data_IF_917098035393
#
_entry.id   IF_917098035393
#
_cell.length_a   1.000
_cell.length_b   1.000
_cell.length_c   1.000
_cell.angle_alpha   90.00
_cell.angle_beta   90.00
_cell.angle_gamma   90.00
#
_symmetry.space_group_name_H-M   'P 1'
#
loop_
_entity.id
_entity.type
_entity.pdbx_description
1 polymer ?
#
# COMPACT_ATOMS: atom_id res chain seq x y z
N UNK A 1 15.04 -11.19 -18.65
CA UNK A 1 14.28 -10.32 -18.00
C UNK A 1 13.50 -10.70 -17.57
N UNK A 2 12.99 -12.24 -17.38
CA UNK A 2 11.79 -12.82 -16.38
C UNK A 2 12.55 -12.54 -15.15
N UNK A 3 13.62 -13.29 -14.88
CA UNK A 3 14.39 -13.92 -13.30
C UNK A 3 14.15 -12.60 -12.08
N UNK A 4 13.83 -11.08 -12.32
CA UNK A 4 13.97 -9.98 -10.99
C UNK A 4 12.84 -10.43 -10.94
N UNK A 5 11.40 -10.82 -11.66
CA UNK A 5 9.98 -10.99 -10.82
C UNK A 5 9.99 -12.18 -10.00
N UNK A 6 10.64 -13.16 -10.63
CA UNK A 6 10.13 -14.92 -9.73
C UNK A 6 10.99 -14.80 -8.39
N UNK A 7 12.11 -14.08 -8.40
CA UNK A 7 12.81 -14.36 -7.03
C UNK A 7 12.40 -13.54 -6.39
N UNK A 8 11.84 -12.32 -5.94
CA UNK A 8 10.97 -11.82 -4.53
C UNK A 8 9.57 -12.34 -4.14
N UNK A 9 9.42 -13.20 -5.63
CA UNK A 9 7.50 -13.53 -5.09
C UNK A 9 7.66 -14.96 -4.42
N UNK A 10 8.94 -15.60 -4.21
CA UNK A 10 9.39 -16.99 -3.54
C UNK A 10 9.44 -16.34 -1.96
N UNK A 11 9.90 -15.18 -1.79
CA UNK A 11 10.24 -14.62 -0.35
C UNK A 11 8.80 -14.02 0.24
N UNK A 12 8.22 -13.74 -0.86
CA UNK A 12 6.77 -13.14 0.08
C UNK A 12 5.72 -14.20 0.96
N UNK A 13 6.22 -14.59 1.95
CA UNK A 13 5.21 -14.91 2.96
C UNK A 13 3.82 -14.96 2.65
N UNK A 14 3.40 -16.17 3.28
CA UNK A 14 1.37 -16.38 2.81
C UNK A 14 1.17 -14.96 3.34
N UNK A 15 0.33 -14.45 2.38
CA UNK A 15 -1.12 -13.29 2.52
C UNK A 15 -1.23 -12.80 3.90
N UNK A 16 -0.43 -12.03 4.66
CA UNK A 16 -1.28 -11.68 6.16
C UNK A 16 -2.19 -11.37 5.98
N UNK A 17 -3.37 -11.66 6.75
CA UNK A 17 -4.65 -11.30 7.11
C UNK A 17 -4.93 -10.13 7.96
N UNK A 18 -5.32 -8.91 7.07
CA UNK A 18 -5.29 -7.81 7.84
C UNK A 18 -6.74 -7.15 8.19
N UNK A 19 -7.49 -8.22 8.69
CA UNK A 19 -9.14 -8.15 9.24
C UNK A 19 -8.65 -7.74 10.66
N UNK A 20 -9.43 -6.77 11.00
CA UNK A 20 -9.04 -6.30 13.12
C UNK A 20 -7.68 -5.42 12.85
N UNK A 21 -7.34 -5.45 11.98
CA UNK A 21 -5.26 -4.87 12.40
C UNK A 21 -6.23 -3.06 11.76
N UNK A 22 -5.15 -1.97 12.50
CA UNK A 22 -5.16 -0.87 12.10
C UNK A 22 -4.02 -0.38 11.03
N UNK A 23 -4.41 0.77 10.37
CA UNK A 23 -2.89 0.79 9.47
C UNK A 23 -1.71 1.28 9.58
N UNK A 24 -1.73 1.76 11.18
CA UNK A 24 0.06 1.19 10.97
C UNK A 24 0.51 0.10 11.57
N UNK A 25 -0.57 -0.72 11.99
CA UNK A 25 -0.11 -2.81 12.08
C UNK A 25 0.12 -3.30 11.09
N UNK A 26 -0.79 -2.88 10.02
CA UNK A 26 -0.40 -3.64 8.62
C UNK A 26 0.87 -2.98 7.90
N UNK A 27 0.97 -1.72 7.82
CA UNK A 27 2.67 -1.05 7.27
C UNK A 27 3.48 -1.32 8.16
N UNK A 28 3.18 -1.53 9.33
CA UNK A 28 4.72 -2.22 10.31
C UNK A 28 4.89 -3.94 9.69
N UNK A 29 3.79 -4.54 9.01
CA UNK A 29 3.85 -5.62 8.77
C UNK A 29 4.54 -5.59 7.27
N UNK A 30 3.78 -5.02 6.23
CA UNK A 30 4.65 -5.04 5.56
C UNK A 30 6.10 -4.70 5.17
N UNK A 31 6.59 -3.78 6.21
CA UNK A 31 7.83 -3.15 6.19
C UNK A 31 8.71 -4.42 6.87
N UNK A 32 8.15 -5.20 8.06
CA UNK A 32 8.97 -5.96 8.77
C UNK A 32 9.11 -7.32 7.63
N UNK A 33 8.16 -7.40 6.49
CA UNK A 33 8.38 -8.52 5.44
C UNK A 33 9.58 -8.29 4.07
N UNK A 34 9.42 -6.57 3.96
CA UNK A 34 10.12 -6.05 3.49
C UNK A 34 11.80 -6.02 3.46
N UNK A 35 12.06 -5.80 4.70
CA UNK A 35 13.23 -5.40 5.47
C UNK A 35 14.07 -7.23 5.45
N UNK A 36 12.95 -8.38 5.24
CA UNK A 36 13.82 -9.60 5.26
C UNK A 36 13.86 -10.12 3.60
N UNK A 37 13.52 -9.43 2.76
CA UNK A 37 14.52 -9.34 0.83
C UNK A 37 15.20 -8.56 0.71
N UNK A 38 15.03 -9.16 -0.15
CA UNK A 38 16.70 -8.25 -1.19
C UNK A 38 16.56 -7.04 -1.47
N UNK A 39 15.28 -6.55 -1.60
CA UNK A 39 14.59 -5.08 -2.03
C UNK A 39 13.93 -4.50 -1.08
N UNK A 40 15.25 -4.01 0.01
CA UNK A 40 14.99 -3.13 1.12
C UNK A 40 14.48 -2.01 0.01
N UNK A 41 13.33 -1.20 0.54
CA UNK A 41 13.19 0.10 0.31
C UNK A 41 14.16 1.11 0.83
N UNK A 42 14.21 2.39 0.72
CA UNK A 42 14.86 3.82 1.21
C UNK A 42 13.69 3.72 2.63
N UNK A 43 12.92 3.64 2.60
CA UNK A 43 11.43 3.37 3.77
C UNK A 43 10.53 3.49 3.26
N UNK A 44 9.57 2.87 4.73
CA UNK A 44 7.86 2.43 4.37
C UNK A 44 7.35 3.39 5.57
N UNK A 45 6.70 4.07 5.31
CA UNK A 45 5.91 5.01 5.87
C UNK A 45 4.23 5.06 5.93
N UNK A 46 3.54 5.37 6.78
CA UNK A 46 2.27 5.74 7.20
C UNK A 46 1.78 7.08 5.68
N UNK A 47 1.16 7.17 4.92
CA UNK A 47 0.53 8.30 4.37
C UNK A 47 0.22 9.47 4.91
N UNK A 48 -0.71 9.22 6.32
CA UNK A 48 -1.31 9.99 7.14
C UNK A 48 -0.06 9.93 8.78
N UNK A 49 1.47 10.00 8.15
CA UNK A 49 1.94 10.33 9.41
C UNK A 49 2.39 10.57 10.14
N UNK A 50 1.42 12.17 10.19
CA UNK A 50 1.27 12.70 11.39
C UNK A 50 -0.31 12.20 12.11
N UNK A 51 -1.25 11.66 11.40
CA UNK A 51 -2.09 11.23 12.06
C UNK A 51 -3.42 12.76 11.78
N UNK A 52 -3.21 13.21 10.90
CA UNK A 52 -4.14 14.65 11.29
C UNK A 52 -5.57 14.22 10.72
N UNK A 53 -6.25 14.73 11.43
CA UNK A 53 -8.14 14.40 11.59
C UNK A 53 -8.40 14.64 10.21
N UNK A 54 -8.30 15.39 8.96
CA UNK A 54 -8.76 15.20 7.78
C UNK A 54 -8.31 14.01 6.78
N UNK A 55 -8.27 13.07 7.23
CA UNK A 55 -8.37 11.81 6.45
C UNK A 55 -9.03 12.12 4.85
N UNK A 56 -9.08 12.94 4.79
CA UNK A 56 -9.78 12.84 3.59
C UNK A 56 -8.36 13.51 2.35
N UNK A 57 -7.75 14.13 2.86
CA UNK A 57 -6.77 14.85 2.68
C UNK A 57 -5.32 14.56 2.61
N UNK A 58 -5.51 13.99 3.91
CA UNK A 58 -3.74 13.08 4.32
C UNK A 58 -3.81 11.46 3.96
N UNK A 59 -5.55 10.78 4.13
CA UNK A 59 -5.78 9.24 3.48
C UNK A 59 -5.88 9.16 5.79
N UNK A 60 -6.13 7.61 5.48
CA UNK A 60 -6.39 7.26 6.52
C UNK A 60 -5.64 7.44 7.97
N UNK A 61 -6.09 7.83 9.28
CA UNK A 61 -4.76 7.72 10.17
C UNK A 61 -4.59 6.24 10.64
N UNK A 62 -3.07 6.37 11.47
CA UNK A 62 -2.57 5.62 11.83
C UNK A 62 -3.18 3.99 12.98
N UNK A 63 -4.04 5.05 13.44
CA UNK A 63 -5.25 4.33 14.66
C UNK A 63 -6.82 4.05 13.75
N UNK A 64 -6.76 4.08 12.49
CA UNK A 64 -8.10 3.79 11.73
C UNK A 64 -7.61 2.27 11.46
N UNK A 65 -9.30 1.81 11.50
CA UNK A 65 -9.20 0.45 11.33
C UNK A 65 -8.82 0.19 9.50
N UNK A 66 -7.69 -1.35 9.21
CA UNK A 66 -7.20 -1.32 8.19
C UNK A 66 -8.86 -1.59 7.02
N UNK A 67 -9.06 -1.17 6.01
CA UNK A 67 -10.16 -1.06 5.09
C UNK A 67 -10.87 -2.17 4.92
N UNK A 68 -11.85 -2.92 5.10
CA UNK A 68 -12.93 -3.79 4.62
C UNK A 68 -12.86 -4.23 2.91
N UNK A 69 -12.25 -4.59 2.92
CA UNK A 69 -12.51 -4.66 1.16
C UNK A 69 -13.50 -5.91 0.52
N UNK A 70 -14.35 -6.66 1.53
CA UNK A 70 -15.00 -7.66 0.86
C UNK A 70 -16.49 -6.67 0.37
N UNK A 71 -16.63 -5.61 1.07
CA UNK A 71 -18.06 -4.97 0.59
C UNK A 71 -17.63 -4.25 -1.07
N UNK A 72 -18.65 -4.58 -1.67
CA UNK A 72 -18.33 -4.38 -3.46
C UNK A 72 -18.80 -2.74 -3.68
N UNK A 73 -17.46 -2.60 -4.70
CA UNK A 73 -17.22 -0.89 -4.95
C UNK A 73 -16.05 -0.51 -3.49
N UNK A 74 -15.14 -1.69 -3.35
CA UNK A 74 -14.27 -1.17 -1.98
C UNK A 74 -13.47 -2.13 -2.56
N UNK A 75 -11.82 -1.05 -2.62
CA UNK A 75 -10.48 -2.09 -2.81
C UNK A 75 -9.63 -1.15 -2.15
N UNK A 76 -8.31 -2.00 -1.94
CA UNK A 76 -7.10 -1.47 -1.60
C UNK A 76 -6.24 -1.63 -3.14
N UNK A 77 -5.90 -0.55 -3.54
CA UNK A 77 -5.20 -0.27 -4.78
C UNK A 77 -3.47 0.30 -4.51
N UNK A 78 -2.58 -0.42 -5.66
CA UNK A 78 -1.29 0.09 -5.61
C UNK A 78 -1.27 0.78 -7.07
N UNK A 79 -0.27 1.72 -6.50
CA UNK A 79 0.37 2.70 -7.39
C UNK A 79 1.77 2.82 -7.71
N UNK A 80 2.34 2.66 -8.81
CA UNK A 80 3.98 3.05 -8.81
C UNK A 80 3.88 4.82 -9.66
N UNK A 81 4.88 5.55 -8.90
CA UNK A 81 5.42 6.52 -9.76
C UNK A 81 6.40 7.38 -9.09
N UNK A 82 6.26 8.38 -10.23
CA UNK A 82 7.72 9.44 -10.06
C UNK A 82 7.83 10.00 -8.88
N UNK A 83 9.00 10.01 -7.59
CA UNK A 83 8.36 10.43 -6.45
C UNK A 83 9.40 12.43 -6.70
N UNK A 84 8.67 13.36 -6.09
CA UNK A 84 9.14 14.69 -6.12
C UNK A 84 10.68 14.94 -6.29
N UNK A 85 11.72 14.02 -5.49
CA UNK A 85 13.40 13.69 -5.18
C UNK A 85 13.26 12.61 -6.14
N UNK A 86 14.82 12.52 -6.76
CA UNK A 86 15.23 11.32 -6.83
C UNK A 86 15.06 9.92 -6.52
N UNK A 87 14.38 8.75 -7.64
CA UNK A 87 13.86 8.06 -6.82
C UNK A 87 12.15 7.77 -6.97
N UNK A 88 11.54 6.24 -6.82
CA UNK A 88 10.02 6.25 -7.02
C UNK A 88 9.04 6.32 -5.61
N UNK A 89 8.12 5.87 -5.75
CA UNK A 89 7.18 5.94 -4.67
C UNK A 89 5.89 4.43 -5.08
N UNK A 90 6.07 3.71 -4.23
CA UNK A 90 4.79 2.93 -4.09
C UNK A 90 3.93 3.37 -3.50
N UNK A 91 2.65 3.75 -3.68
CA UNK A 91 1.62 3.79 -2.76
C UNK A 91 0.55 2.79 -3.19
N UNK A 92 -0.19 3.04 -2.00
CA UNK A 92 -1.29 1.65 -1.24
C UNK A 92 -2.59 2.78 -0.86
N UNK A 93 -3.78 2.78 -1.76
CA UNK A 93 -4.27 3.13 -1.63
C UNK A 93 -6.06 2.63 -1.22
N UNK A 94 -6.66 3.20 -0.19
CA UNK A 94 -8.33 2.64 -0.18
C UNK A 94 -9.06 3.20 -1.05
N UNK A 95 -10.02 2.76 -2.29
CA UNK A 95 -10.37 3.31 -3.49
C UNK A 95 -11.88 2.27 -2.85
N UNK A 96 -12.94 3.70 -2.31
CA UNK A 96 -14.46 3.32 -2.95
C UNK A 96 -15.39 4.25 -2.95
N UNK A 97 -16.10 3.66 -3.30
CA UNK A 97 -17.14 4.64 -4.33
C UNK A 97 -18.10 4.93 -3.60
N UNK A 98 -18.04 6.28 -2.94
CA UNK A 98 -19.23 7.21 -2.15
C UNK A 98 -20.45 7.35 -2.59
N UNK A 99 -21.69 6.60 -2.47
CA UNK A 99 -22.86 6.59 -2.67
C UNK A 99 -23.16 8.13 -2.21
N UNK A 100 -23.83 8.83 -3.34
CA UNK A 100 -24.46 10.33 -2.76
C UNK A 100 -25.60 10.73 -4.18
N UNK A 101 -27.07 10.79 -3.17
CA UNK A 101 -28.30 10.92 -4.19
C UNK A 101 -27.66 9.80 -5.14
N UNK A 102 -28.80 9.96 -6.33
CA UNK A 102 -28.97 9.09 -7.22
C UNK A 102 -27.55 8.65 -7.96
N UNK A 103 -26.41 9.01 -7.33
CA UNK A 103 -25.28 9.14 -8.38
C UNK A 103 -24.33 8.66 -7.19
N UNK A 104 -23.00 9.13 -7.28
CA UNK A 104 -21.85 9.18 -6.36
C UNK A 104 -20.22 9.29 -7.21
N UNK A 105 -18.99 9.48 -6.39
CA UNK A 105 -17.77 9.61 -6.94
C UNK A 105 -17.08 8.67 -6.42
N UNK A 106 -16.21 8.27 -7.24
CA UNK A 106 -15.05 7.59 -6.17
C UNK A 106 -14.17 7.56 -5.77
N UNK A 107 -13.84 7.75 -4.02
CA UNK A 107 -12.50 8.14 -3.17
C UNK A 107 -11.08 7.53 -3.13
N UNK A 108 -10.32 7.99 -3.77
CA UNK A 108 -9.03 7.19 -3.02
C UNK A 108 -8.38 7.91 -1.84
N UNK A 109 -8.18 7.15 -0.74
CA UNK A 109 -7.68 7.29 0.47
C UNK A 109 -6.12 6.99 0.84
N UNK A 110 -5.25 7.38 0.30
CA UNK A 110 -3.58 7.17 0.59
C UNK A 110 -4.01 5.97 2.10
N UNK A 111 -2.96 4.93 2.37
CA UNK A 111 -2.55 4.40 3.50
C UNK A 111 -1.43 4.25 3.80
N UNK A 112 0.07 3.85 2.51
CA UNK A 112 1.23 3.34 2.70
C UNK A 112 1.49 4.35 1.27
N UNK A 113 3.16 4.81 1.80
CA UNK A 113 3.94 5.14 1.04
C UNK A 113 5.46 4.56 1.62
N UNK A 114 5.85 4.22 0.27
CA UNK A 114 7.40 2.98 -0.29
C UNK A 114 8.10 3.55 -0.57
N UNK A 115 9.28 4.31 -0.45
CA UNK A 115 10.10 4.90 -1.22
C UNK A 115 11.63 3.93 -1.70
N UNK A 116 11.63 3.92 -2.82
CA UNK A 116 12.86 3.27 -3.56
C UNK A 116 13.80 4.16 -4.88
N UNK A 117 15.29 3.47 -5.06
CA UNK A 117 15.63 4.21 -5.94
C UNK A 117 15.39 4.07 -7.35
N UNK A 118 15.06 3.31 -7.42
CA UNK A 118 15.00 2.92 -8.63
C UNK A 118 13.24 2.14 -9.15
N UNK A 119 13.36 2.43 -10.74
CA UNK A 119 11.76 2.29 -11.37
C UNK A 119 12.09 0.39 -11.30
N UNK A 120 12.81 -0.30 -11.72
CA UNK A 120 12.96 -1.62 -11.53
C UNK A 120 12.77 -2.22 -9.89
N UNK A 121 13.04 -1.84 -9.16
CA UNK A 121 13.47 -1.59 -7.54
C UNK A 121 11.99 -1.37 -6.87
N UNK A 122 11.08 -0.49 -8.04
CA UNK A 122 9.90 -0.13 -7.27
C UNK A 122 8.49 -0.96 -7.63
N UNK A 123 8.52 -1.22 -9.02
CA UNK A 123 8.15 -2.76 -9.14
C UNK A 123 8.43 -4.36 -8.92
N UNK A 124 9.44 -4.20 -8.22
CA UNK A 124 10.12 -5.59 -7.61
C UNK A 124 8.98 -5.42 -6.13
N UNK A 125 9.07 -4.34 -5.28
CA UNK A 125 8.35 -3.80 -4.26
C UNK A 125 7.22 -4.00 -4.22
N UNK A 126 6.84 -3.31 -5.62
CA UNK A 126 4.75 -2.94 -5.52
C UNK A 126 4.43 -4.84 -5.79
N UNK A 127 4.97 -5.76 -6.43
CA UNK A 127 4.74 -6.81 -6.76
C UNK A 127 4.51 -7.57 -4.58
N UNK A 128 5.45 -7.29 -4.26
CA UNK A 128 5.62 -8.05 -2.84
C UNK A 128 4.33 -7.98 -2.04
N UNK A 129 4.62 -6.34 -2.63
CA UNK A 129 3.24 -5.99 -1.61
C UNK A 129 1.66 -5.97 -1.96
N UNK A 130 1.74 -6.19 -3.54
CA UNK A 130 0.52 -6.98 -4.05
C UNK A 130 0.35 -8.39 -3.29
N UNK A 131 1.03 -8.99 -3.12
CA UNK A 131 1.01 -10.19 -2.40
C UNK A 131 0.69 -10.28 -1.30
N UNK A 132 1.51 -9.61 -0.80
CA UNK A 132 1.31 -9.53 1.09
C UNK A 132 -0.03 -9.00 1.23
N UNK A 133 -0.89 -7.95 0.44
CA UNK A 133 -1.90 -7.41 0.68
C UNK A 133 -2.78 -8.55 -0.10
N UNK A 134 -3.02 -9.53 -0.62
CA UNK A 134 -3.95 -9.97 -1.70
C UNK A 134 -4.48 -8.97 -2.91
N UNK A 135 -3.55 -8.30 -3.22
CA UNK A 135 -4.51 -7.10 -4.47
C UNK A 135 -4.12 -8.22 -5.51
N UNK A 136 -5.00 -8.09 -6.08
CA UNK A 136 -5.61 -8.39 -7.92
C UNK A 136 -4.94 -7.38 -8.74
#
# INVERSE_FOLDING_TARGET
MSDVLDLPVALASAPFDPVGKTVSEVVRQVEQALRKTEIEPEWVSLANHFGDADEAAYGLRPSSPWPETSVRRRRVSLSVERGTSEGWIVQTDFVQFVEQGEGGFWRSLPLMRIKTRSRSQAWAVAAVVARLLDID
#
